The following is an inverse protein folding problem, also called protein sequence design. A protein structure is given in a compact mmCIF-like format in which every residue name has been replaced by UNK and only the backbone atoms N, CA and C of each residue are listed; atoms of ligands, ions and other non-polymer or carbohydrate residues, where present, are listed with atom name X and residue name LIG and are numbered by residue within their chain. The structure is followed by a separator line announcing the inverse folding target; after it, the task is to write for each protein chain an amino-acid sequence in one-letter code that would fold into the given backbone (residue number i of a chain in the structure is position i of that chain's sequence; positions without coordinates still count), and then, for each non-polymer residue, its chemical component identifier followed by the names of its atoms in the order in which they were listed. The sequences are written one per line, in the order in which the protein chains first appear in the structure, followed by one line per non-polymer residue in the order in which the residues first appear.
data_IF_497487721027
#
_entry.id   IF_497487721027
#
_cell.length_a   1.000
_cell.length_b   1.000
_cell.length_c   1.000
_cell.angle_alpha   90.00
_cell.angle_beta   90.00
_cell.angle_gamma   90.00
#
_symmetry.space_group_name_H-M   'P 1'
#
loop_
_entity.id
_entity.type
_entity.pdbx_description
1 polymer ?
#
# COMPACT_ATOMS: atom_id res chain seq x y z
N UNK A 1 10.49 11.47 -33.02
CA UNK A 1 10.56 11.59 -31.76
C UNK A 1 9.53 11.00 -30.59
N UNK A 2 10.76 10.03 -29.87
CA UNK A 2 10.29 8.73 -29.64
C UNK A 2 10.07 8.33 -27.97
N UNK A 3 10.68 9.40 -27.60
CA UNK A 3 10.97 9.90 -26.10
C UNK A 3 11.01 11.37 -25.41
N UNK A 4 9.69 11.56 -25.13
CA UNK A 4 9.65 12.93 -24.80
C UNK A 4 9.02 12.95 -22.84
N UNK A 5 9.57 13.77 -22.33
CA UNK A 5 9.49 13.75 -21.08
C UNK A 5 9.22 15.12 -20.55
N UNK A 6 8.03 15.15 -19.59
CA UNK A 6 7.29 17.06 -19.03
C UNK A 6 7.60 16.45 -17.89
N UNK A 7 8.37 17.37 -17.16
CA UNK A 7 8.46 17.01 -15.76
C UNK A 7 8.84 18.02 -14.79
N UNK A 8 8.52 18.21 -13.60
CA UNK A 8 9.06 19.54 -12.42
C UNK A 8 8.66 21.16 -13.20
N UNK A 9 7.56 21.03 -14.07
CA UNK A 9 7.07 22.35 -14.21
C UNK A 9 6.04 22.57 -13.29
N UNK A 10 5.28 24.48 -13.10
CA UNK A 10 4.25 24.23 -12.59
C UNK A 10 3.36 25.55 -13.61
N UNK A 11 2.32 24.90 -14.29
CA UNK A 11 1.69 25.27 -15.29
C UNK A 11 0.21 25.82 -15.00
N UNK A 12 -0.45 27.11 -15.16
CA UNK A 12 -1.07 27.77 -14.60
C UNK A 12 -1.84 29.04 -15.31
N UNK A 13 -3.18 29.35 -14.99
CA UNK A 13 -4.29 30.01 -15.93
C UNK A 13 -3.82 30.20 -17.20
N UNK A 14 -3.59 29.41 -17.84
CA UNK A 14 -3.75 29.18 -19.29
C UNK A 14 -4.74 29.66 -19.99
N UNK A 15 -4.82 30.40 -20.58
CA UNK A 15 -5.99 30.39 -21.80
C UNK A 15 -7.01 29.32 -22.00
N UNK A 16 -6.41 28.63 -22.43
CA UNK A 16 -6.96 26.90 -22.89
C UNK A 16 -6.02 26.07 -22.30
N UNK A 17 -5.49 24.97 -22.64
CA UNK A 17 -5.26 24.05 -22.06
C UNK A 17 -3.87 24.25 -20.90
N UNK A 18 -3.80 23.46 -20.14
CA UNK A 18 -2.21 23.11 -19.44
C UNK A 18 -1.34 22.78 -20.31
N UNK A 19 -1.63 20.99 -20.63
CA UNK A 19 -0.54 20.19 -22.00
C UNK A 19 -1.44 19.40 -23.16
N UNK A 20 -0.86 19.58 -24.48
CA UNK A 20 -1.75 19.31 -25.49
C UNK A 20 -0.55 18.48 -25.93
N UNK A 21 -1.27 16.98 -26.10
CA UNK A 21 -0.59 15.93 -26.44
C UNK A 21 -0.95 15.48 -28.16
N UNK A 22 -0.81 15.96 -29.23
CA UNK A 22 -1.59 15.82 -30.53
C UNK A 22 -0.25 15.85 -31.25
N UNK A 23 -1.20 14.98 -32.82
CA UNK A 23 0.05 14.38 -33.85
C UNK A 23 -0.94 15.26 -35.14
N UNK A 24 -0.15 15.92 -35.70
CA UNK A 24 0.05 16.44 -36.98
C UNK A 24 0.10 15.87 -38.45
N UNK A 25 -0.66 15.19 -39.06
CA UNK A 25 -0.44 14.34 -40.13
C UNK A 25 -0.46 12.50 -39.89
N UNK A 26 -0.04 11.78 -41.19
CA UNK A 26 -0.30 10.41 -40.80
C UNK A 26 1.07 9.85 -40.29
N UNK A 27 0.81 9.18 -38.70
CA UNK A 27 1.84 8.95 -38.11
C UNK A 27 1.13 7.34 -37.72
N UNK A 28 2.24 6.59 -36.87
CA UNK A 28 1.76 5.25 -36.54
C UNK A 28 1.46 5.21 -34.79
N UNK A 29 0.32 4.43 -34.54
CA UNK A 29 0.35 4.74 -32.77
C UNK A 29 1.30 4.49 -32.10
N UNK A 30 2.20 3.58 -32.40
CA UNK A 30 3.05 3.20 -31.43
C UNK A 30 4.44 4.11 -31.25
N UNK A 31 4.27 6.05 -31.63
CA UNK A 31 5.19 6.60 -32.19
C UNK A 31 5.90 6.90 -31.06
N UNK A 32 5.65 7.59 -29.91
CA UNK A 32 5.62 7.96 -29.09
C UNK A 32 5.67 7.27 -27.38
N UNK A 33 6.71 7.20 -26.55
CA UNK A 33 6.74 7.12 -25.36
C UNK A 33 7.02 8.19 -24.61
N UNK A 34 6.10 8.93 -24.04
CA UNK A 34 5.21 10.36 -23.65
C UNK A 34 5.20 10.16 -21.94
N UNK A 35 6.15 10.68 -21.18
CA UNK A 35 6.15 10.64 -19.66
C UNK A 35 6.14 12.19 -19.62
N UNK A 36 4.82 12.39 -18.34
CA UNK A 36 4.55 13.58 -17.65
C UNK A 36 4.53 13.26 -16.41
N UNK A 37 5.15 14.12 -15.46
CA UNK A 37 5.52 13.38 -14.38
C UNK A 37 5.46 14.40 -13.54
N UNK A 38 5.17 14.60 -11.58
CA UNK A 38 6.11 15.75 -11.26
C UNK A 38 5.56 17.06 -11.76
N UNK A 39 4.34 17.37 -12.50
CA UNK A 39 3.66 18.58 -12.77
C UNK A 39 2.91 19.26 -11.56
N UNK A 40 2.67 20.35 -11.64
CA UNK A 40 1.64 20.99 -10.71
C UNK A 40 1.06 21.82 -11.73
N UNK A 41 -0.42 21.45 -12.40
CA UNK A 41 -1.13 22.09 -13.17
C UNK A 41 -2.59 22.72 -12.37
N UNK A 42 -3.00 24.17 -12.67
CA UNK A 42 -3.79 24.63 -11.82
C UNK A 42 -4.48 26.18 -12.61
N UNK A 43 -5.71 26.14 -12.11
CA UNK A 43 -6.79 27.34 -12.83
C UNK A 43 -6.71 27.82 -14.49
N UNK A 44 -6.20 26.35 -15.61
CA UNK A 44 -6.21 26.52 -16.41
C UNK A 44 -7.52 26.30 -17.28
N UNK A 45 -7.65 26.61 -18.52
CA UNK A 45 -9.22 26.90 -18.98
C UNK A 45 -9.76 28.11 -18.95
N UNK A 46 -9.15 29.11 -18.58
CA UNK A 46 -9.28 30.35 -18.14
C UNK A 46 -10.59 31.10 -18.85
N UNK A 47 -10.57 30.76 -20.66
CA UNK A 47 -11.26 31.33 -21.84
C UNK A 47 -12.42 30.62 -21.69
N UNK A 48 -13.61 31.34 -21.06
CA UNK A 48 -14.79 30.51 -21.25
C UNK A 48 -15.18 30.28 -22.10
N UNK A 49 -14.81 30.72 -23.22
CA UNK A 49 -15.48 30.75 -25.16
C UNK A 49 -14.53 29.58 -25.49
N UNK A 50 -13.89 29.23 -24.99
CA UNK A 50 -13.52 28.26 -25.84
C UNK A 50 -13.63 26.59 -25.31
N UNK A 51 -14.30 25.36 -26.85
CA UNK A 51 -14.45 24.66 -26.22
C UNK A 51 -12.93 23.31 -25.66
N UNK A 52 -11.92 23.71 -25.94
CA UNK A 52 -10.58 23.14 -26.10
C UNK A 52 -9.75 23.82 -25.19
N UNK A 53 -10.18 23.28 -23.64
CA UNK A 53 -9.72 23.54 -22.08
C UNK A 53 -9.45 22.18 -21.40
N UNK A 54 -8.72 22.97 -20.40
CA UNK A 54 -8.70 21.84 -19.07
C UNK A 54 -7.22 21.21 -18.94
N UNK A 55 -7.03 20.57 -17.67
CA UNK A 55 -5.26 20.65 -17.36
C UNK A 55 -4.59 19.51 -18.58
N UNK A 56 -5.19 18.62 -18.98
CA UNK A 56 -4.24 17.89 -20.29
C UNK A 56 -5.03 17.46 -21.12
N UNK A 57 -5.08 18.00 -22.44
CA UNK A 57 -5.70 17.01 -23.26
C UNK A 57 -4.83 16.71 -24.21
N UNK A 58 -5.59 14.83 -24.76
CA UNK A 58 -4.77 13.93 -25.63
C UNK A 58 -5.52 13.88 -26.68
N UNK A 59 -5.18 13.96 -27.78
CA UNK A 59 -6.10 13.68 -29.21
C UNK A 59 -4.78 12.83 -30.09
N UNK A 60 -4.08 11.72 -29.41
CA UNK A 60 -3.22 10.79 -29.95
C UNK A 60 -1.73 10.52 -28.83
N UNK A 61 -1.40 9.65 -29.07
CA UNK A 61 -0.33 8.75 -28.76
C UNK A 61 -0.71 7.90 -26.83
N UNK A 62 0.39 7.40 -26.98
CA UNK A 62 0.35 6.84 -25.67
C UNK A 62 0.91 7.28 -24.61
N UNK A 63 0.88 7.68 -23.21
CA UNK A 63 1.65 8.08 -22.41
C UNK A 63 1.51 7.28 -20.78
N UNK A 64 2.26 7.85 -19.92
CA UNK A 64 2.23 7.53 -18.55
C UNK A 64 2.49 8.93 -18.32
N UNK A 65 1.08 9.06 -17.51
CA UNK A 65 0.75 10.67 -16.35
C UNK A 65 1.39 10.33 -15.73
N UNK A 66 1.89 10.37 -14.51
CA UNK A 66 2.23 9.90 -13.35
C UNK A 66 3.14 11.26 -12.43
N UNK A 67 2.51 11.08 -11.01
CA UNK A 67 2.87 11.71 -9.85
C UNK A 67 2.44 13.50 -10.23
N UNK A 68 1.54 13.94 -11.08
CA UNK A 68 1.10 15.34 -10.97
C UNK A 68 0.02 15.74 -10.25
N UNK A 69 -0.11 17.12 -9.83
CA UNK A 69 -1.51 17.61 -9.35
C UNK A 69 -1.91 18.15 -10.23
N UNK A 70 -2.99 17.84 -10.71
CA UNK A 70 -4.28 18.43 -11.48
C UNK A 70 -5.49 19.31 -10.64
N UNK A 71 -4.87 20.66 -10.51
CA UNK A 71 -6.37 21.05 -8.97
C UNK A 71 -7.06 22.76 -9.93
N UNK A 72 -8.30 22.28 -9.85
CA UNK A 72 -9.16 23.96 -10.20
C UNK A 72 -8.78 24.35 -11.76
N UNK A 73 -9.46 23.08 -12.43
CA UNK A 73 -9.03 23.68 -13.82
C UNK A 73 -10.41 23.79 -14.61
N UNK A 74 -10.40 24.25 -15.44
CA UNK A 74 -11.97 24.73 -16.50
C UNK A 74 -11.80 23.51 -17.27
N UNK A 75 -12.92 23.18 -17.39
CA UNK A 75 -13.06 21.44 -18.42
C UNK A 75 -12.72 20.63 -17.10
N UNK A 76 -12.68 19.11 -17.95
CA UNK A 76 -11.40 18.38 -17.19
C UNK A 76 -10.13 18.11 -16.92
N UNK A 77 -9.84 17.29 -15.67
CA UNK A 77 -8.94 17.36 -15.26
C UNK A 77 -7.60 16.85 -16.20
N UNK A 78 -7.72 15.27 -16.62
CA UNK A 78 -7.50 15.17 -18.24
C UNK A 78 -8.74 14.76 -18.91
N UNK A 79 -8.32 14.72 -20.45
CA UNK A 79 -9.49 14.47 -21.61
C UNK A 79 -8.99 13.60 -22.57
N UNK A 80 -9.41 12.75 -23.15
CA UNK A 80 -9.11 12.52 -24.61
C UNK A 80 -10.18 12.56 -25.54
N UNK A 81 -9.76 14.14 -26.15
CA UNK A 81 -10.94 14.78 -27.54
C UNK A 81 -9.77 14.99 -28.35
N UNK A 82 -10.83 15.14 -29.45
CA UNK A 82 -10.49 15.58 -30.97
C UNK A 82 -10.03 17.75 -30.87
N UNK A 83 -9.17 17.97 -31.07
CA UNK A 83 -8.44 19.43 -31.18
C UNK A 83 -8.39 19.86 -32.45
N UNK A 84 -7.26 20.30 -33.05
CA UNK A 84 -7.03 21.07 -34.24
C UNK A 84 -6.98 20.10 -35.63
N UNK A 85 -6.32 19.01 -35.47
CA UNK A 85 -6.03 18.02 -36.53
C UNK A 85 -6.39 16.12 -35.32
N UNK A 86 -7.45 15.87 -36.20
CA UNK A 86 -7.90 14.65 -35.53
C UNK A 86 -6.29 13.62 -35.64
N UNK A 87 -6.46 12.77 -34.50
CA UNK A 87 -5.10 11.46 -34.51
C UNK A 87 -6.06 10.99 -36.03
N UNK A 88 -4.90 9.70 -36.44
CA UNK A 88 -4.76 9.06 -37.38
C UNK A 88 -6.58 7.92 -37.57
N UNK A 89 -7.02 7.74 -37.97
CA UNK A 89 -8.15 6.48 -38.08
C UNK A 89 -7.24 5.70 -38.02
N UNK A 90 -7.73 5.17 -36.34
CA UNK A 90 -7.32 3.80 -36.05
C UNK A 90 -7.54 3.58 -34.37
N UNK A 91 -7.29 2.53 -33.66
CA UNK A 91 -7.67 2.26 -32.48
C UNK A 91 -6.50 1.60 -31.62
N UNK A 92 -6.09 2.27 -30.77
CA UNK A 92 -5.32 2.06 -29.42
C UNK A 92 -4.38 2.78 -28.79
N UNK A 93 -4.74 4.16 -28.67
CA UNK A 93 -4.20 5.39 -27.92
C UNK A 93 -4.63 5.52 -26.42
N UNK A 94 -3.76 4.30 -25.22
CA UNK A 94 -3.95 4.65 -24.14
C UNK A 94 -3.15 5.61 -23.19
N UNK A 95 -3.65 6.40 -22.53
CA UNK A 95 -3.20 7.12 -21.08
C UNK A 95 -3.21 6.39 -19.78
N UNK A 96 -2.25 5.44 -19.48
CA UNK A 96 -1.42 5.28 -18.53
C UNK A 96 -1.70 6.44 -17.10
N UNK A 97 -2.47 6.79 -16.52
CA UNK A 97 -2.73 7.49 -15.45
C UNK A 97 -2.17 6.91 -13.75
N UNK A 98 -1.25 7.30 -13.37
CA UNK A 98 -1.10 6.65 -12.31
C UNK A 98 -0.62 7.84 -10.89
N UNK A 99 -0.58 7.46 -10.00
CA UNK A 99 -0.46 7.97 -8.57
C UNK A 99 -0.48 9.77 -8.68
N UNK A 100 -1.38 10.52 -9.68
CA UNK A 100 -1.81 11.75 -9.69
C UNK A 100 -3.09 12.06 -8.89
N UNK A 101 -2.78 13.39 -8.08
CA UNK A 101 -3.92 14.10 -7.32
C UNK A 101 -4.75 15.06 -8.70
N UNK A 102 -6.13 14.60 -8.48
CA UNK A 102 -6.77 15.62 -9.54
C UNK A 102 -8.07 15.77 -8.99
N UNK A 103 -8.29 17.22 -8.74
CA UNK A 103 -9.00 17.63 -7.58
C UNK A 103 -9.79 19.43 -8.20
N UNK A 104 -10.71 19.49 -8.14
CA UNK A 104 -11.56 20.79 -7.90
C UNK A 104 -12.06 21.21 -9.37
N UNK A 105 -11.75 20.19 -10.35
CA UNK A 105 -11.82 20.74 -12.03
C UNK A 105 -13.33 21.11 -12.01
N UNK A 106 -13.11 22.29 -12.57
CA UNK A 106 -14.79 22.81 -12.72
C UNK A 106 -15.55 23.09 -14.46
N UNK A 107 -16.89 23.05 -14.35
CA UNK A 107 -17.58 23.10 -15.17
C UNK A 107 -17.41 24.24 -16.08
N UNK A 108 -16.94 24.60 -17.96
CA UNK A 108 -17.21 25.57 -18.55
C UNK A 108 -16.83 24.76 -20.19
N UNK A 109 -17.73 26.05 -21.08
CA UNK A 109 -18.00 25.89 -22.24
C UNK A 109 -17.81 24.32 -22.92
N UNK A 110 -16.06 24.39 -22.71
CA UNK A 110 -15.19 23.57 -23.09
C UNK A 110 -15.55 22.25 -22.56
N UNK A 111 -15.83 21.97 -20.91
CA UNK A 111 -15.86 20.36 -20.65
C UNK A 111 -16.79 20.50 -19.56
N UNK A 112 -17.47 19.17 -18.61
CA UNK A 112 -18.01 19.28 -17.79
C UNK A 112 -17.96 19.17 -16.32
N UNK A 113 -16.05 19.14 -16.01
CA UNK A 113 -15.70 19.51 -14.99
C UNK A 113 -15.11 17.83 -14.27
N UNK A 114 -15.18 17.10 -15.07
CA UNK A 114 -14.54 15.83 -14.77
C UNK A 114 -13.07 15.95 -14.19
N UNK A 115 -13.02 14.83 -13.57
CA UNK A 115 -11.74 14.35 -12.82
C UNK A 115 -10.81 14.34 -14.37
N UNK A 116 -11.43 13.11 -14.72
CA UNK A 116 -11.26 12.51 -16.07
C UNK A 116 -12.18 12.07 -16.97
N UNK A 117 -11.86 12.51 -18.64
CA UNK A 117 -13.23 12.20 -19.38
C UNK A 117 -12.91 11.33 -20.35
N UNK A 118 -13.40 10.67 -21.12
CA UNK A 118 -12.82 9.99 -22.39
C UNK A 118 -13.79 10.95 -23.25
N UNK A 119 -13.73 11.58 -24.15
CA UNK A 119 -14.56 11.61 -25.21
C UNK A 119 -14.10 10.78 -26.87
N UNK A 120 -13.53 9.90 -26.59
CA UNK A 120 -12.98 9.60 -27.93
C UNK A 120 -13.25 7.78 -27.51
N UNK A 121 -13.92 7.44 -27.06
CA UNK A 121 -14.24 5.92 -26.79
C UNK A 121 -14.24 4.71 -27.76
N UNK A 122 -14.39 4.99 -28.76
CA UNK A 122 -14.13 3.95 -30.42
C UNK A 122 -12.40 4.20 -30.48
N UNK A 123 -11.40 5.03 -30.21
CA UNK A 123 -10.66 5.12 -30.90
C UNK A 123 -9.38 4.73 -29.32
N UNK A 124 -9.77 5.47 -28.09
CA UNK A 124 -9.16 5.72 -27.16
C UNK A 124 -9.11 5.36 -26.07
N UNK A 125 -8.38 4.84 -24.63
CA UNK A 125 -8.66 4.59 -23.53
C UNK A 125 -8.03 4.94 -22.53
N UNK A 126 -8.21 4.90 -20.93
CA UNK A 126 -7.32 5.12 -20.12
C UNK A 126 -6.81 3.29 -19.12
N UNK A 127 -6.00 3.59 -18.31
CA UNK A 127 -5.64 2.68 -17.40
C UNK A 127 -6.14 3.64 -16.09
N UNK A 128 -6.17 3.37 -15.28
CA UNK A 128 -5.94 3.76 -14.18
C UNK A 128 -5.56 3.56 -12.66
N UNK A 129 -4.61 4.28 -11.88
CA UNK A 129 -3.51 3.34 -11.17
C UNK A 129 -3.48 3.82 -9.38
N UNK A 130 -3.95 4.26 -8.81
CA UNK A 130 -3.82 4.57 -7.54
C UNK A 130 -3.88 6.41 -7.97
N UNK A 131 -4.79 6.33 -8.33
CA UNK A 131 -4.98 8.35 -8.10
C UNK A 131 -5.95 8.66 -7.12
N UNK A 132 -5.63 10.22 -6.89
CA UNK A 132 -6.34 10.91 -5.77
C UNK A 132 -7.57 11.94 -6.78
N UNK A 133 -8.54 11.37 -6.17
CA UNK A 133 -9.98 12.36 -6.90
C UNK A 133 -10.19 12.62 -5.96
N UNK A 134 -10.82 14.33 -5.55
CA UNK A 134 -11.72 14.68 -4.77
C UNK A 134 -12.30 16.16 -5.51
N UNK A 135 -13.65 16.76 -5.37
CA UNK A 135 -13.71 17.90 -5.26
C UNK A 135 -14.46 17.98 -7.05
N UNK A 136 -14.44 16.94 -7.67
CA UNK A 136 -14.91 17.49 -9.23
C UNK A 136 -16.10 17.62 -9.90
N UNK A 137 -16.54 18.69 -10.25
CA UNK A 137 -18.21 19.15 -10.61
C UNK A 137 -18.51 18.07 -10.91
N UNK A 138 -18.27 17.72 -11.74
CA UNK A 138 -19.45 16.38 -12.70
C UNK A 138 -18.73 15.02 -12.61
N UNK A 139 -18.06 14.96 -11.57
CA UNK A 139 -17.49 13.66 -10.82
C UNK A 139 -16.33 13.35 -11.22
N UNK A 140 -15.46 11.93 -10.83
CA UNK A 140 -14.11 11.84 -11.37
C UNK A 140 -13.96 11.14 -12.31
N UNK A 141 -15.14 10.15 -13.03
CA UNK A 141 -15.04 9.80 -14.20
C UNK A 141 -15.78 9.70 -15.38
N UNK A 142 -15.67 10.43 -16.51
CA UNK A 142 -16.84 10.45 -17.39
C UNK A 142 -16.21 8.86 -18.98
N UNK A 143 -17.38 8.25 -19.02
CA UNK A 143 -16.46 7.35 -20.02
C UNK A 143 -15.36 6.71 -19.90
N UNK A 144 -15.14 6.30 -18.67
CA UNK A 144 -13.68 5.98 -18.07
C UNK A 144 -13.92 4.78 -17.24
N UNK A 145 -13.77 3.31 -17.51
CA UNK A 145 -13.23 2.23 -16.50
C UNK A 145 -12.77 2.80 -15.16
N UNK A 146 -13.63 2.88 -14.31
CA UNK A 146 -13.59 3.47 -13.07
C UNK A 146 -12.18 2.51 -11.94
N UNK A 147 -10.37 2.68 -11.03
CA UNK A 147 -10.06 1.67 -10.45
C UNK A 147 -10.55 1.63 -9.11
N UNK A 148 -10.44 0.39 -8.54
CA UNK A 148 -10.74 0.06 -6.84
C UNK A 148 -9.66 0.60 -6.34
N UNK A 149 -8.55 1.01 -7.13
CA UNK A 149 -7.18 1.61 -6.04
C UNK A 149 -7.12 2.95 -5.90
N UNK A 150 -8.04 3.75 -7.10
CA UNK A 150 -7.98 5.07 -7.03
C UNK A 150 -8.72 5.47 -5.55
N UNK A 151 -8.13 6.46 -5.03
CA UNK A 151 -8.79 7.10 -3.41
C UNK A 151 -9.57 8.20 -3.85
N UNK A 152 -10.93 8.16 -3.09
CA UNK A 152 -11.63 9.09 -3.40
C UNK A 152 -11.97 9.98 -1.90
N UNK A 153 -11.31 10.71 -1.79
CA UNK A 153 -11.02 11.57 -0.54
C UNK A 153 -10.30 13.21 -0.64
N UNK A 154 -10.32 13.62 0.25
CA UNK A 154 -9.70 14.94 0.25
C UNK A 154 -8.11 14.80 0.37
N UNK A 155 -7.03 15.18 -0.58
CA UNK A 155 -5.60 15.02 -0.37
C UNK A 155 -5.01 15.54 0.24
N UNK A 156 -5.96 16.46 1.36
CA UNK A 156 -5.46 17.33 2.89
C UNK A 156 -3.85 18.27 2.17
N UNK A 157 -4.31 18.52 0.94
CA UNK A 157 -2.93 19.83 0.84
C UNK A 157 -2.72 20.48 2.19
N UNK A 158 -1.45 21.09 2.19
CA UNK A 158 -0.66 22.25 3.18
C UNK A 158 -1.90 23.18 3.09
N UNK A 159 -1.78 23.84 1.75
CA UNK A 159 -2.43 25.33 1.42
C UNK A 159 -2.78 25.58 0.10
N UNK A 160 -3.73 24.60 -0.41
CA UNK A 160 -4.24 25.14 -1.35
C UNK A 160 -4.51 26.40 -2.04
N UNK A 161 -4.86 27.49 -1.51
CA UNK A 161 -4.93 28.71 -1.73
C UNK A 161 -3.72 29.52 -2.07
N UNK A 162 -2.77 28.97 -1.34
CA UNK A 162 -1.75 29.20 -1.97
C UNK A 162 -0.63 28.45 -2.79
N UNK A 163 -1.25 27.45 -3.43
CA UNK A 163 -1.11 26.72 -4.14
C UNK A 163 -0.02 25.35 -3.64
N UNK A 164 0.17 25.58 -2.06
CA UNK A 164 1.03 24.58 -1.56
C UNK A 164 0.68 23.21 -1.18
N UNK A 165 0.76 22.03 -2.31
CA UNK A 165 0.27 20.86 -2.71
C UNK A 165 1.07 19.90 -2.04
N UNK A 166 1.88 20.10 -0.92
CA UNK A 166 2.58 18.88 -0.21
C UNK A 166 1.49 19.07 0.59
N UNK A 167 1.69 17.26 0.91
CA UNK A 167 0.71 16.62 1.88
C UNK A 167 0.13 16.73 3.45
N UNK A 168 -0.43 17.31 3.88
CA UNK A 168 -0.03 17.46 5.33
C UNK A 168 0.01 16.06 6.16
N UNK A 169 0.80 16.20 6.89
CA UNK A 169 1.48 15.20 7.60
C UNK A 169 1.62 15.39 9.34
N UNK A 170 1.29 14.59 10.02
CA UNK A 170 1.89 14.72 11.52
C UNK A 170 2.93 14.36 11.68
N UNK A 171 4.16 14.15 11.27
CA UNK A 171 5.17 13.52 11.19
C UNK A 171 6.31 14.45 10.56
N UNK A 172 5.61 14.92 9.41
CA UNK A 172 6.61 16.32 8.72
C UNK A 172 6.28 16.26 7.42
N UNK A 173 5.83 16.91 6.93
CA UNK A 173 6.03 18.02 6.03
C UNK A 173 6.76 19.43 5.45
N UNK A 174 7.38 18.76 4.42
CA UNK A 174 8.32 20.01 3.60
C UNK A 174 7.38 21.49 3.98
N UNK A 175 7.74 22.68 4.34
CA UNK A 175 7.36 23.52 3.81
C UNK A 175 7.98 25.01 3.25
N UNK A 176 9.34 24.79 2.21
CA UNK A 176 10.34 25.12 1.34
C UNK A 176 11.42 25.50 2.29
N UNK A 177 11.17 25.66 3.83
CA UNK A 177 12.73 25.44 4.79
C UNK A 177 12.75 25.02 5.47
N UNK A 178 11.74 24.07 6.02
CA UNK A 178 12.17 23.04 7.13
C UNK A 178 10.77 22.00 7.42
N UNK A 179 11.38 20.90 8.13
CA UNK A 179 10.06 19.97 7.63
C UNK A 179 9.38 20.87 8.95
N UNK A 180 8.03 20.53 8.75
CA UNK A 180 6.41 20.85 9.74
C UNK A 180 5.65 19.97 10.09
N UNK A 181 5.18 19.90 11.27
CA UNK A 181 3.65 19.00 11.61
C UNK A 181 2.87 19.61 11.66
N UNK A 182 1.64 18.64 10.89
CA UNK A 182 0.38 18.96 10.64
C UNK A 182 -0.63 18.29 11.68
N UNK A 183 -1.66 18.50 12.42
CA UNK A 183 -2.50 17.68 13.15
C UNK A 183 -3.43 16.97 12.04
N UNK A 184 -2.86 16.23 10.88
CA UNK A 184 -3.96 15.27 10.41
C UNK A 184 -2.92 14.42 8.64
N UNK A 185 -2.97 13.48 8.98
CA UNK A 185 -2.42 12.80 7.73
C UNK A 185 -3.18 12.87 6.52
N UNK A 186 -2.44 12.68 5.13
CA UNK A 186 -3.48 12.90 4.03
C UNK A 186 -3.59 11.47 3.63
N UNK A 187 -4.50 10.99 2.93
CA UNK A 187 -4.70 9.59 2.69
C UNK A 187 -3.88 9.01 1.64
N UNK A 188 -3.14 10.41 1.08
CA UNK A 188 -2.36 10.43 -0.09
C UNK A 188 -1.00 9.92 -0.04
N UNK A 189 -0.37 10.03 1.62
CA UNK A 189 0.67 9.43 1.96
C UNK A 189 0.81 8.01 2.01
N UNK A 190 2.08 7.44 1.49
CA UNK A 190 2.23 5.79 1.13
C UNK A 190 1.01 5.15 0.35
N UNK A 191 0.28 5.80 -0.38
CA UNK A 191 -0.19 5.10 -1.14
C UNK A 191 -0.99 4.44 -2.55
N UNK A 192 0.63 5.29 -3.31
CA UNK A 192 0.83 5.33 -4.62
C UNK A 192 1.26 3.47 -5.46
N UNK A 193 0.87 3.91 -6.39
CA UNK A 193 1.25 2.72 -7.11
C UNK A 193 2.24 1.84 -6.14
N UNK A 194 2.05 0.20 -6.08
CA UNK A 194 3.30 -0.52 -5.07
C UNK A 194 4.12 -0.98 -6.24
N UNK A 195 4.30 -0.65 -7.42
CA UNK A 195 5.90 -0.77 -8.42
C UNK A 195 6.35 0.51 -8.40
N UNK A 196 5.94 1.14 -8.57
CA UNK A 196 6.45 2.76 -8.25
C UNK A 196 7.68 2.60 -7.52
N UNK A 197 8.56 3.97 -8.15
CA UNK A 197 9.88 4.22 -7.22
C UNK A 197 9.40 4.88 -5.55
N UNK A 198 10.05 4.86 -4.99
CA UNK A 198 9.92 5.65 -3.36
C UNK A 198 11.26 5.93 -2.58
N UNK A 199 12.73 5.62 -3.24
CA UNK A 199 13.76 5.45 -2.99
C UNK A 199 14.41 7.36 -2.55
N UNK A 200 13.52 8.13 -3.49
CA UNK A 200 13.88 9.42 -3.26
C UNK A 200 13.17 10.28 -2.11
N UNK A 201 12.09 9.53 -1.52
CA UNK A 201 11.36 10.28 -0.09
C UNK A 201 11.97 10.06 1.01
N UNK A 202 11.98 10.93 1.56
CA UNK A 202 12.80 11.19 2.98
C UNK A 202 12.00 10.17 3.90
N UNK A 203 12.91 9.49 4.54
CA UNK A 203 12.25 8.95 5.67
C UNK A 203 11.90 9.56 6.57
N UNK A 204 10.44 8.93 7.71
CA UNK A 204 10.32 7.50 7.38
C UNK A 204 8.81 7.59 6.14
N UNK A 205 8.91 6.99 5.05
CA UNK A 205 8.15 6.75 3.64
C UNK A 205 7.42 5.84 3.24
N UNK A 206 6.89 4.75 4.56
CA UNK A 206 5.99 4.42 4.69
C UNK A 206 6.10 2.72 4.12
N UNK A 207 7.51 2.89 2.80
CA UNK A 207 8.00 2.10 2.19
C UNK A 207 7.01 1.54 0.60
N UNK A 208 6.32 3.01 0.41
CA UNK A 208 5.75 3.05 -0.95
C UNK A 208 5.93 4.75 -1.10
N UNK A 209 5.27 4.79 -2.54
CA UNK A 209 5.50 6.40 -2.60
C UNK A 209 4.11 6.92 -2.41
N UNK A 210 4.36 8.05 -1.91
CA UNK A 210 3.11 9.30 -1.99
C UNK A 210 2.04 9.35 -3.50
N UNK A 211 1.46 9.72 -3.30
CA UNK A 211 0.94 10.64 -4.51
C UNK A 211 0.76 12.02 -4.94
N UNK A 212 1.02 12.27 -5.89
CA UNK A 212 1.30 13.90 -6.60
C UNK A 212 2.63 14.53 -6.81
N UNK A 213 2.65 15.39 -7.00
CA UNK A 213 3.55 16.38 -7.29
C UNK A 213 4.99 16.12 -6.39
N UNK A 214 5.03 15.67 -5.44
CA UNK A 214 6.10 15.55 -4.31
C UNK A 214 6.20 14.20 -4.32
N UNK A 215 5.52 12.89 -4.67
CA UNK A 215 6.13 11.71 -4.53
C UNK A 215 7.25 11.36 -5.07
N UNK A 216 8.05 10.37 -4.71
CA UNK A 216 9.51 9.71 -5.02
C UNK A 216 10.27 11.61 -5.25
N UNK A 217 10.06 12.29 -4.23
CA UNK A 217 11.01 13.25 -4.32
C UNK A 217 11.60 13.88 -2.63
N UNK A 218 12.73 14.49 -2.77
CA UNK A 218 13.76 14.47 -1.44
C UNK A 218 12.03 15.87 -0.44
N UNK A 219 11.29 16.16 -1.28
CA UNK A 219 9.86 17.02 -0.57
C UNK A 219 9.01 16.14 0.18
N UNK A 220 8.58 14.92 -0.47
CA UNK A 220 7.83 14.08 -0.43
C UNK A 220 7.42 14.19 1.40
N UNK A 221 6.03 14.50 1.90
CA UNK A 221 5.83 14.34 3.19
C UNK A 221 5.72 12.74 4.13
N UNK A 222 6.60 13.17 5.31
CA UNK A 222 6.70 11.52 5.82
C UNK A 222 5.47 11.07 6.45
N UNK A 223 5.09 9.75 6.50
CA UNK A 223 4.34 9.53 7.13
C UNK A 223 4.84 9.17 8.77
N UNK A 224 6.29 9.09 9.15
CA UNK A 224 6.63 8.88 10.16
C UNK A 224 6.75 7.00 10.57
N UNK A 225 7.26 6.38 11.27
CA UNK A 225 7.31 5.33 11.86
C UNK A 225 5.92 5.72 12.50
N UNK A 226 4.85 5.09 12.15
CA UNK A 226 3.92 4.48 13.31
C UNK A 226 4.10 4.15 14.40
N UNK A 227 4.14 4.95 15.62
CA UNK A 227 4.75 4.35 16.59
C UNK A 227 4.80 3.11 16.76
N UNK A 228 5.94 2.71 16.89
CA UNK A 228 5.99 1.32 17.00
C UNK A 228 5.43 0.14 16.87
N UNK A 229 4.68 0.45 15.26
CA UNK A 229 4.20 -0.60 14.45
C UNK A 229 5.36 -1.19 12.99
N UNK A 230 5.61 -2.46 13.09
CA UNK A 230 6.24 -2.43 12.00
C UNK A 230 5.22 -2.82 10.95
N UNK A 231 5.03 -1.65 9.92
CA UNK A 231 4.39 -1.28 8.87
C UNK A 231 4.97 -1.56 7.62
N UNK A 232 6.74 -2.69 7.37
CA UNK A 232 6.98 -3.22 6.81
C UNK A 232 5.76 -4.49 6.38
N UNK A 233 6.11 -4.83 5.38
CA UNK A 233 5.68 -6.12 4.63
C UNK A 233 5.26 -7.41 5.51
N UNK A 234 3.73 -7.43 5.94
CA UNK A 234 3.44 -8.22 6.81
C UNK A 234 2.61 -9.17 6.22
N UNK A 235 3.43 -10.88 6.73
CA UNK A 235 2.60 -11.95 6.26
C UNK A 235 2.47 -12.75 7.25
N UNK A 236 0.87 -13.04 7.39
CA UNK A 236 0.49 -14.38 8.49
C UNK A 236 -0.46 -15.19 7.62
N UNK A 237 -0.23 -16.54 8.05
CA UNK A 237 -0.64 -17.71 7.10
C UNK A 237 -0.79 -19.22 7.94
N UNK A 238 -2.24 -19.59 7.99
CA UNK A 238 -2.80 -20.24 9.13
C UNK A 238 -2.27 -21.36 8.52
N UNK A 239 -1.80 -22.58 9.11
CA UNK A 239 -1.15 -24.19 8.60
C UNK A 239 -2.05 -24.93 10.00
N UNK A 240 -3.22 -25.64 8.97
CA UNK A 240 -4.36 -26.19 9.65
C UNK A 240 -4.34 -28.10 9.12
N UNK A 241 -4.09 -28.84 10.14
CA UNK A 241 -3.83 -30.29 9.92
C UNK A 241 -5.12 -30.80 8.91
N UNK A 242 -6.28 -30.25 9.42
CA UNK A 242 -7.36 -31.21 8.82
C UNK A 242 -7.25 -30.43 7.30
N UNK A 243 -6.80 -29.80 6.76
CA UNK A 243 -6.94 -29.05 5.24
C UNK A 243 -5.67 -28.97 4.88
N UNK A 244 -4.48 -30.19 4.89
CA UNK A 244 -2.89 -29.48 4.57
C UNK A 244 -1.79 -29.04 3.87
N UNK A 245 -3.20 -29.36 2.54
CA UNK A 245 -2.88 -28.37 1.25
C UNK A 245 -3.40 -26.68 0.88
N UNK A 246 -4.07 -26.72 2.00
CA UNK A 246 -4.72 -25.20 1.62
C UNK A 246 -3.79 -24.07 2.07
N UNK A 247 -3.80 -22.72 1.47
CA UNK A 247 -3.05 -21.56 1.78
C UNK A 247 -4.29 -21.12 1.96
N UNK A 248 -4.12 -20.23 3.61
CA UNK A 248 -5.02 -19.36 4.42
C UNK A 248 -4.22 -18.09 4.59
N UNK A 249 -3.65 -17.33 3.31
CA UNK A 249 -2.84 -16.16 3.39
C UNK A 249 -4.15 -14.78 3.62
N UNK A 250 -5.50 -15.16 3.09
CA UNK A 250 -6.35 -14.57 2.89
C UNK A 250 -7.53 -14.07 4.16
N UNK A 251 -7.41 -14.61 5.59
CA UNK A 251 -8.25 -14.82 6.36
C UNK A 251 -8.55 -14.33 7.51
N UNK A 252 -9.52 -13.57 7.89
CA UNK A 252 -9.70 -12.34 8.50
C UNK A 252 -9.41 -13.05 10.05
N UNK A 253 -8.65 -13.95 10.81
CA UNK A 253 -8.01 -14.61 11.99
C UNK A 253 -6.82 -15.35 11.54
N UNK A 254 -5.68 -15.24 12.80
CA UNK A 254 -4.55 -16.62 12.76
C UNK A 254 -5.74 -17.61 14.07
N UNK A 255 -5.21 -18.93 14.09
CA UNK A 255 -5.13 -19.72 15.29
C UNK A 255 -4.34 -21.08 15.69
N UNK A 256 -4.26 -21.12 16.78
CA UNK A 256 -3.15 -21.57 17.49
C UNK A 256 -3.84 -22.77 17.75
N UNK A 257 -3.42 -24.00 18.44
CA UNK A 257 -3.70 -24.89 19.13
C UNK A 257 -4.13 -26.34 18.92
N UNK A 258 -4.75 -27.18 19.32
CA UNK A 258 -5.82 -28.58 19.13
C UNK A 258 -7.10 -28.17 19.68
N UNK A 259 -7.99 -29.02 18.49
CA UNK A 259 -9.25 -29.48 18.87
C UNK A 259 -9.43 -31.47 18.06
N UNK A 260 -10.40 -31.67 18.41
CA UNK A 260 -10.93 -33.06 17.59
C UNK A 260 -10.54 -33.25 16.49
N UNK A 261 -10.72 -32.29 15.68
CA UNK A 261 -10.26 -31.58 14.03
C UNK A 261 -8.83 -31.82 13.68
N UNK A 262 -8.14 -31.43 14.41
CA UNK A 262 -6.99 -31.42 14.30
C UNK A 262 -5.88 -30.12 14.81
N UNK A 263 -4.99 -29.95 14.55
CA UNK A 263 -3.97 -29.10 14.90
C UNK A 263 -3.59 -27.80 14.07
N UNK A 264 -3.71 -26.31 14.51
CA UNK A 264 -3.82 -25.38 14.06
C UNK A 264 -2.13 -24.60 14.63
N UNK A 265 -1.33 -23.80 13.47
CA UNK A 265 -0.12 -23.13 13.79
C UNK A 265 -0.40 -21.80 12.77
N UNK A 266 0.35 -20.97 13.10
CA UNK A 266 0.68 -20.02 12.10
C UNK A 266 2.38 -19.65 11.97
N UNK A 267 2.31 -19.00 10.77
CA UNK A 267 3.67 -18.62 10.33
C UNK A 267 3.29 -17.26 9.82
N UNK A 268 4.03 -16.00 10.48
CA UNK A 268 4.15 -15.01 10.56
C UNK A 268 5.52 -14.49 10.20
N UNK A 269 5.42 -13.26 9.20
CA UNK A 269 6.90 -12.43 8.67
C UNK A 269 6.43 -11.00 9.19
N UNK A 270 7.47 -10.76 9.44
CA UNK A 270 7.24 -9.03 9.19
C UNK A 270 8.70 -8.44 8.75
N UNK A 271 8.96 -7.59 8.22
CA UNK A 271 10.03 -7.08 7.00
C UNK A 271 10.83 -6.16 8.31
N UNK A 272 11.80 -6.38 8.41
CA UNK A 272 13.17 -6.16 9.22
C UNK A 272 14.05 -5.10 8.73
N UNK A 273 13.86 -5.52 7.24
CA UNK A 273 14.90 -4.58 6.35
C UNK A 273 15.60 -2.90 7.06
N UNK A 274 14.24 -2.22 7.72
CA UNK A 274 14.88 -1.58 8.21
C UNK A 274 16.10 -1.07 9.43
N UNK A 275 16.44 -2.96 10.14
CA UNK A 275 16.61 -2.59 10.98
C UNK A 275 18.44 -3.70 11.32
N UNK A 276 18.55 -3.89 9.69
CA UNK A 276 19.25 -5.03 9.15
C UNK A 276 20.97 -4.23 9.71
N UNK A 277 20.93 -3.06 10.26
CA UNK A 277 22.39 -1.79 10.26
C UNK A 277 21.99 -1.26 11.76
N UNK A 278 21.35 -1.38 12.93
CA UNK A 278 20.76 -0.83 13.74
C UNK A 278 21.64 -1.70 14.53
N UNK A 279 21.97 -0.65 15.71
CA UNK A 279 22.12 -0.76 17.03
C UNK A 279 21.39 -1.83 17.28
N UNK A 280 21.67 -2.75 18.83
CA UNK A 280 20.84 -3.93 19.32
C UNK A 280 19.82 -3.39 19.94
N UNK A 281 18.34 -3.98 19.33
CA UNK A 281 17.13 -3.64 19.85
C UNK A 281 17.19 -3.79 21.23
N UNK A 282 16.86 -2.56 22.42
CA UNK A 282 16.37 -2.83 23.65
C UNK A 282 14.85 -3.77 24.12
N UNK A 283 14.18 -3.63 23.22
CA UNK A 283 12.94 -4.44 23.24
C UNK A 283 12.22 -4.91 21.49
N UNK A 284 11.83 -5.71 21.63
CA UNK A 284 10.99 -6.45 20.57
C UNK A 284 9.68 -7.04 21.08
N UNK A 285 8.08 -6.68 20.82
CA UNK A 285 7.14 -7.03 21.40
C UNK A 285 6.36 -7.48 20.26
N UNK A 286 6.08 -8.79 20.57
CA UNK A 286 4.61 -9.25 19.39
C UNK A 286 3.33 -9.17 20.11
N UNK A 287 2.82 -8.25 19.19
CA UNK A 287 1.15 -8.44 20.05
C UNK A 287 0.26 -9.19 19.21
N UNK A 288 -0.99 -9.97 19.83
CA UNK A 288 -1.71 -10.40 18.76
C UNK A 288 -3.08 -10.31 19.87
N UNK A 289 -4.04 -10.02 19.33
CA UNK A 289 -5.27 -9.66 19.60
C UNK A 289 -6.61 -10.86 19.98
N UNK A 290 -6.86 -11.02 21.18
CA UNK A 290 -7.42 -12.61 21.32
C UNK A 290 -9.33 -12.21 21.42
N UNK A 291 -9.66 -12.41 20.45
CA UNK A 291 -10.68 -12.42 20.39
C UNK A 291 -12.05 -13.96 20.38
N UNK A 292 -11.00 -15.16 20.64
CA UNK A 292 -12.14 -16.18 20.13
C UNK A 292 -11.33 -17.44 21.01
N UNK A 293 -12.37 -18.37 22.08
CA UNK A 293 -13.56 -18.52 21.41
C UNK A 293 -14.65 -17.62 22.34
N UNK A 294 -15.12 -16.81 21.73
CA UNK A 294 -16.20 -15.91 22.25
C UNK A 294 -17.18 -16.11 23.56
N UNK A 295 -16.88 -15.67 24.57
CA UNK A 295 -17.92 -16.47 25.47
C UNK A 295 -17.95 -17.84 26.48
N UNK A 296 -16.71 -18.68 25.90
CA UNK A 296 -16.56 -19.76 26.61
C UNK A 296 -14.88 -19.92 27.08
N UNK A 297 -15.13 -20.75 27.87
CA UNK A 297 -14.02 -21.42 28.21
C UNK A 297 -13.18 -22.59 27.46
N UNK A 298 -11.92 -22.58 27.73
CA UNK A 298 -11.43 -23.87 27.15
C UNK A 298 -11.20 -25.06 28.23
N UNK A 299 -11.68 -26.24 27.40
CA UNK A 299 -10.63 -27.30 28.56
C UNK A 299 -9.47 -27.57 29.51
N UNK A 300 -8.16 -26.87 27.90
CA UNK A 300 -6.96 -26.50 28.54
C UNK A 300 -6.39 -25.28 28.57
N UNK A 301 -5.25 -25.43 29.42
CA UNK A 301 -4.59 -23.88 29.51
C UNK A 301 -3.84 -23.75 27.93
N UNK A 302 -4.17 -22.40 26.83
CA UNK A 302 -3.38 -23.00 25.92
C UNK A 302 -2.08 -21.86 26.54
N UNK A 303 -0.52 -22.47 26.39
CA UNK A 303 0.52 -22.37 26.51
C UNK A 303 0.73 -21.64 24.90
N UNK A 304 1.11 -20.73 24.46
CA UNK A 304 1.18 -19.99 23.45
C UNK A 304 3.09 -19.94 23.32
N UNK A 305 3.91 -20.28 22.04
CA UNK A 305 5.35 -20.28 21.74
C UNK A 305 5.59 -19.81 20.56
N UNK A 306 6.65 -18.92 20.47
CA UNK A 306 7.05 -18.22 19.55
C UNK A 306 7.98 -18.96 19.30
N UNK A 307 8.53 -19.69 17.97
CA UNK A 307 9.89 -20.33 17.15
C UNK A 307 10.53 -19.87 15.90
N UNK A 308 11.57 -19.94 15.64
CA UNK A 308 12.32 -19.14 14.48
C UNK A 308 11.84 -20.70 13.27
N UNK A 309 11.12 -20.56 12.33
CA UNK A 309 11.07 -21.50 11.14
C UNK A 309 12.59 -21.88 10.61
N UNK A 310 12.55 -23.17 10.14
CA UNK A 310 13.61 -23.52 9.82
C UNK A 310 14.62 -23.36 8.26
N UNK A 311 13.40 -22.22 7.85
CA UNK A 311 13.40 -22.07 6.31
C UNK A 311 12.55 -20.82 5.84
N UNK A 312 13.02 -20.12 4.84
CA UNK A 312 12.06 -19.07 4.56
C UNK A 312 10.84 -19.81 3.57
N UNK A 313 9.77 -19.35 3.34
CA UNK A 313 8.23 -19.72 3.39
C UNK A 313 7.99 -18.77 2.41
N UNK A 314 7.07 -19.19 1.65
CA UNK A 314 6.43 -18.20 0.39
C UNK A 314 4.91 -18.33 0.99
N UNK A 315 4.54 -16.84 1.43
CA UNK A 315 3.33 -16.68 1.70
C UNK A 315 1.88 -16.83 0.82
N UNK A 316 2.57 -17.14 -0.73
CA UNK A 316 1.09 -17.77 -1.78
C UNK A 316 1.13 -19.09 -1.64
N UNK A 317 1.79 -19.77 -0.72
CA UNK A 317 2.29 -21.02 -1.32
C UNK A 317 2.40 -22.18 0.03
N UNK A 318 2.48 -21.52 1.19
CA UNK A 318 2.14 -21.86 2.69
C UNK A 318 1.27 -22.77 3.04
N UNK A 319 1.26 -23.90 3.53
CA UNK A 319 0.64 -24.58 4.12
C UNK A 319 1.07 -25.55 5.05
N UNK A 320 -0.31 -26.56 5.57
CA UNK A 320 0.40 -27.34 6.45
C UNK A 320 1.61 -28.50 6.09
N UNK A 321 1.82 -28.79 5.13
CA UNK A 321 2.53 -29.76 4.20
C UNK A 321 3.84 -29.24 3.58
N UNK A 322 3.41 -28.07 3.43
CA UNK A 322 4.34 -27.22 2.32
C UNK A 322 4.69 -25.96 2.49
N UNK A 323 6.12 -25.57 2.32
CA UNK A 323 6.50 -24.25 2.74
C UNK A 323 6.75 -23.27 1.28
N UNK A 324 6.77 -23.43 0.43
CA UNK A 324 6.50 -23.11 -0.72
C UNK A 324 6.45 -24.20 -2.02
N UNK A 325 6.04 -23.34 -3.65
CA UNK A 325 5.33 -24.02 -4.46
C UNK A 325 6.09 -25.29 -4.67
N UNK A 326 5.32 -26.15 -4.54
CA UNK A 326 5.83 -28.18 -4.33
C UNK A 326 6.99 -28.31 -3.37
N UNK A 327 7.46 -27.50 -2.43
CA UNK A 327 8.69 -27.77 -1.36
C UNK A 327 7.34 -28.26 -0.44
N UNK A 328 7.69 -29.30 -0.13
CA UNK A 328 7.51 -30.05 1.70
C UNK A 328 8.12 -29.39 2.50
N UNK A 329 7.20 -29.16 3.97
CA UNK A 329 8.13 -29.53 5.00
C UNK A 329 8.92 -30.95 5.33
N UNK A 330 10.15 -30.81 5.76
CA UNK A 330 10.16 -32.24 6.35
C UNK A 330 9.33 -33.06 7.53
N UNK A 331 8.83 -31.78 8.24
CA UNK A 331 7.97 -32.50 9.17
C UNK A 331 6.11 -31.61 9.08
N UNK A 332 5.74 -32.13 8.97
CA UNK A 332 3.81 -31.62 8.51
C UNK A 332 3.81 -30.68 9.63
N UNK A 333 2.97 -29.55 10.06
CA UNK A 333 2.62 -27.76 10.32
C UNK A 333 3.74 -27.04 10.67
N UNK A 334 5.13 -27.69 9.71
CA UNK A 334 6.34 -26.96 9.52
C UNK A 334 7.72 -26.73 10.43
N UNK A 335 8.99 -26.84 10.19
CA UNK A 335 9.81 -26.71 10.67
C UNK A 335 11.02 -25.88 11.62
N UNK A 336 10.73 -25.74 12.65
CA UNK A 336 11.51 -24.58 13.47
C UNK A 336 12.77 -25.44 14.06
N UNK A 337 13.81 -24.29 14.59
CA UNK A 337 14.40 -23.59 15.49
C UNK A 337 14.08 -23.71 16.91
N UNK A 338 14.37 -24.22 17.78
CA UNK A 338 14.35 -23.05 19.74
C UNK A 338 15.23 -22.47 19.48
N UNK A 339 15.28 -21.39 20.16
CA UNK A 339 16.08 -20.21 21.00
C UNK A 339 17.52 -21.14 21.29
N UNK A 340 18.08 -22.13 21.44
CA UNK A 340 19.25 -22.86 21.55
C UNK A 340 19.67 -23.15 20.14
N UNK A 341 18.95 -22.99 19.59
CA UNK A 341 19.17 -23.77 17.87
C UNK A 341 18.91 -25.43 17.45
N UNK A 342 18.58 -26.16 18.33
CA UNK A 342 17.48 -27.06 17.91
C UNK A 342 16.63 -26.92 17.54
N UNK A 343 16.78 -27.85 16.12
CA UNK A 343 15.78 -28.25 15.24
C UNK A 343 14.57 -29.21 15.86
N UNK A 344 13.20 -28.65 15.83
CA UNK A 344 12.05 -28.76 16.45
C UNK A 344 12.09 -29.44 18.27
N UNK A 345 13.29 -28.21 18.66
CA UNK A 345 13.16 -27.90 19.82
C UNK A 345 11.94 -27.66 20.82
N UNK A 346 12.29 -27.51 22.22
CA UNK A 346 11.03 -27.20 23.22
C UNK A 346 11.45 -25.87 23.80
N UNK A 347 12.41 -25.23 23.72
CA UNK A 347 12.81 -23.85 24.54
C UNK A 347 12.48 -22.97 22.94
N UNK A 348 11.01 -22.07 23.31
CA UNK A 348 10.45 -21.02 22.50
C UNK A 348 11.61 -19.68 22.91
N UNK A 349 11.66 -18.91 21.98
CA UNK A 349 12.01 -17.41 22.17
C UNK A 349 11.06 -16.88 23.09
N UNK A 350 9.55 -16.71 22.75
CA UNK A 350 8.84 -16.09 23.46
C UNK A 350 7.88 -17.35 24.02
N UNK A 351 6.69 -16.69 25.21
CA UNK A 351 5.45 -17.33 25.70
C UNK A 351 4.72 -16.75 26.52
N UNK A 352 3.40 -16.77 26.13
CA UNK A 352 2.39 -16.62 26.84
C UNK A 352 1.32 -17.32 27.29
N UNK A 353 0.69 -17.79 28.76
CA UNK A 353 -0.09 -18.75 29.15
C UNK A 353 -1.70 -17.89 28.98
N UNK A 354 -2.34 -18.11 28.31
CA UNK A 354 -3.62 -18.14 28.20
C UNK A 354 -4.84 -19.43 29.57
N UNK A 355 -5.07 -19.15 29.97
CA UNK A 355 -5.91 -19.62 31.13
C UNK A 355 -6.60 -20.48 30.73
N UNK A 356 -7.08 -21.89 31.17
CA UNK A 356 -8.17 -22.34 30.41
C UNK A 356 -10.11 -22.31 30.73
N UNK A 357 -9.47 -20.88 32.26
CA UNK A 357 -10.68 -20.37 33.00
C UNK A 357 -11.08 -19.10 32.56
N UNK A 358 -9.77 -18.33 31.31
CA UNK A 358 -10.33 -17.08 31.46
C UNK A 358 -11.02 -16.93 30.09
N UNK A 359 -11.67 -15.90 29.49
CA UNK A 359 -12.60 -16.15 28.80
C UNK A 359 -11.89 -14.87 27.75
N UNK A 360 -12.01 -14.88 26.30
CA UNK A 360 -11.35 -14.01 25.64
C UNK A 360 -11.85 -12.27 25.77
N UNK A 361 -10.98 -11.43 25.84
CA UNK A 361 -10.97 -10.34 26.37
C UNK A 361 -10.93 -9.02 25.36
N UNK A 362 -10.76 -9.29 24.48
CA UNK A 362 -10.67 -8.52 23.17
C UNK A 362 -9.45 -7.41 23.48
N UNK A 363 -8.56 -7.96 23.95
CA UNK A 363 -7.00 -7.10 23.81
C UNK A 363 -5.86 -7.63 23.67
N UNK A 364 -4.87 -6.71 23.23
CA UNK A 364 -3.78 -7.52 22.59
C UNK A 364 -2.68 -8.46 23.91
N UNK A 365 -2.42 -9.66 23.34
CA UNK A 365 -1.32 -10.39 24.37
C UNK A 365 -0.06 -10.21 24.11
N UNK A 366 0.74 -10.01 24.72
CA UNK A 366 2.26 -9.26 24.63
C UNK A 366 2.97 -10.80 24.86
N UNK A 367 4.58 -10.82 23.55
CA UNK A 367 5.22 -12.13 23.49
C UNK A 367 6.40 -10.77 23.33
N UNK A 368 7.69 -10.83 24.31
CA UNK A 368 8.95 -10.49 24.03
C UNK A 368 9.55 -11.12 23.12
N UNK A 369 10.05 -11.43 21.52
CA UNK A 369 10.76 -11.57 21.20
C UNK A 369 12.05 -11.30 20.77
N UNK A 370 12.58 -10.28 21.57
CA UNK A 370 13.77 -9.60 21.70
C UNK A 370 14.63 -10.50 21.29
N UNK A 371 15.38 -11.49 21.64
CA UNK A 371 16.13 -12.31 21.43
C UNK A 371 16.13 -12.87 19.98
N UNK A 372 15.19 -13.18 19.60
CA UNK A 372 15.04 -13.86 17.79
C UNK A 372 14.89 -12.47 16.85
N UNK A 373 15.16 -11.40 17.31
CA UNK A 373 14.70 -10.46 16.50
C UNK A 373 16.04 -9.83 16.35
N UNK A 374 16.84 -9.71 17.55
CA UNK A 374 18.32 -9.20 17.80
C UNK A 374 19.16 -10.16 16.69
N UNK A 375 18.66 -11.63 16.87
CA UNK A 375 19.33 -12.29 15.95
C UNK A 375 19.10 -12.52 14.88
N UNK A 376 18.20 -12.22 14.10
CA UNK A 376 17.56 -11.62 12.35
C UNK A 376 18.46 -10.05 12.39
N UNK A 377 18.30 -9.21 13.13
CA UNK A 377 18.80 -7.52 12.61
C UNK A 377 20.56 -7.82 12.53
N UNK A 378 20.98 -8.44 13.71
CA UNK A 378 22.24 -8.70 13.81
C UNK A 378 23.17 -9.54 12.85
N UNK A 379 22.14 -10.13 11.93
CA UNK A 379 22.93 -11.08 10.56
C UNK A 379 23.06 -12.45 11.28
N UNK A 380 22.69 -12.84 11.95
CA UNK A 380 23.39 -14.37 12.64
C UNK A 380 22.61 -15.28 12.31
N UNK A 381 21.02 -14.95 11.55
CA UNK A 381 20.09 -15.50 10.63
C UNK A 381 19.35 -14.47 9.67
N UNK A 382 18.80 -15.06 8.65
CA UNK A 382 18.19 -14.45 7.81
C UNK A 382 17.32 -14.53 8.09
N UNK A 383 16.28 -13.48 8.19
CA UNK A 383 14.89 -13.16 8.57
C UNK A 383 13.38 -14.30 8.21
N UNK A 384 13.46 -15.08 8.59
CA UNK A 384 12.45 -16.50 8.57
C UNK A 384 11.06 -16.52 8.97
N UNK A 385 10.88 -14.95 9.81
CA UNK A 385 9.71 -14.71 10.36
C UNK A 385 9.57 -15.59 12.01
N UNK A 386 8.33 -15.86 12.34
CA UNK A 386 8.05 -16.36 13.18
C UNK A 386 7.05 -18.05 12.90
N UNK A 387 7.55 -18.91 13.63
CA UNK A 387 6.56 -19.94 13.99
C UNK A 387 5.85 -19.93 14.99
N UNK A 388 4.32 -19.91 14.81
CA UNK A 388 3.40 -19.85 16.55
C UNK A 388 2.96 -20.95 16.24
N UNK A 389 3.03 -21.83 17.92
CA UNK A 389 2.29 -22.73 17.92
C UNK A 389 1.52 -22.87 19.60
N UNK A 390 0.82 -23.75 19.66
CA UNK A 390 0.27 -23.69 21.45
C UNK A 390 1.27 -25.31 21.94
N UNK A 391 2.65 -25.07 22.66
CA UNK A 391 3.13 -25.98 23.75
C UNK A 391 2.54 -27.75 23.70
N UNK A 392 1.60 -27.74 23.84
CA UNK A 392 0.30 -29.25 23.94
C UNK A 392 -0.78 -28.43 22.37
N UNK A 393 -1.10 -29.26 21.75
CA UNK A 393 -2.21 -28.79 20.36
C UNK A 393 -3.29 -30.29 20.77
N UNK A 394 -4.04 -29.63 21.86
CA UNK A 394 -4.75 -30.70 22.02
C UNK A 394 -6.14 -30.16 23.11
N UNK A 395 -7.39 -29.78 22.39
CA UNK A 395 -8.54 -29.25 23.62
C UNK A 395 -7.95 -27.41 23.81
N UNK A 396 -7.46 -26.56 22.95
CA UNK A 396 -6.37 -25.67 23.81
C UNK A 396 -6.74 -24.74 22.70
N UNK A 397 -7.76 -24.85 21.63
CA UNK A 397 -7.90 -23.85 20.37
C UNK A 397 -8.32 -22.48 20.75
N UNK A 398 -7.37 -21.11 20.69
CA UNK A 398 -8.08 -19.87 20.33
C UNK A 398 -7.59 -19.25 19.16
N UNK A 399 -7.92 -18.42 18.96
CA UNK A 399 -7.93 -17.59 18.10
C UNK A 399 -7.81 -15.78 17.92
N UNK A 400 -6.98 -15.52 17.05
CA UNK A 400 -6.50 -14.36 17.37
C UNK A 400 -6.86 -13.23 15.74
N UNK A 401 -7.08 -11.84 15.71
CA UNK A 401 -7.48 -11.11 14.49
C UNK A 401 -5.89 -11.40 13.87
N UNK A 402 -5.83 -11.14 12.82
CA UNK A 402 -4.86 -11.30 11.55
C UNK A 402 -4.54 -10.42 11.14
N UNK A 403 -3.78 -9.93 9.77
CA UNK A 403 -3.21 -8.54 8.85
C UNK A 403 -5.09 -8.47 8.10
N UNK A 404 -5.42 -9.33 7.78
CA UNK A 404 -7.10 -9.21 6.87
C UNK A 404 -8.43 -8.93 7.49
N UNK A 405 -7.87 -8.42 9.26
CA UNK A 405 -9.21 -8.10 10.41
C UNK A 405 -9.57 -6.66 9.47
N UNK A 406 -10.93 -6.85 9.93
CA UNK A 406 -11.91 -5.51 8.98
C UNK A 406 -11.25 -3.92 9.88
N UNK A 407 -10.72 -4.25 11.36
CA UNK A 407 -10.54 -2.97 12.14
C UNK A 407 -9.00 -3.23 12.44
N UNK A 408 -8.04 -1.78 11.87
CA UNK A 408 -6.17 -1.74 11.84
C UNK A 408 -5.85 -2.13 13.44
N UNK A 409 -6.78 -1.59 14.43
CA UNK A 409 -6.62 -1.27 15.58
C UNK A 409 -6.99 -3.16 16.45
N UNK A 410 -7.13 -4.01 15.74
CA UNK A 410 -6.78 -5.23 16.24
C UNK A 410 -6.35 -6.41 15.52
N UNK A 411 -5.29 -5.87 14.09
CA UNK A 411 -4.03 -6.44 13.65
C UNK A 411 -3.00 -6.58 14.78
N UNK A 412 -2.17 -8.32 14.31
CA UNK A 412 -0.90 -8.09 14.40
C UNK A 412 0.07 -7.26 14.74
N UNK A 413 0.81 -7.05 15.58
CA UNK A 413 1.61 -5.74 16.13
C UNK A 413 3.01 -6.30 16.33
N UNK A 414 4.27 -6.07 15.43
CA UNK A 414 5.22 -5.88 16.05
C UNK A 414 6.34 -4.29 16.50
N UNK A 415 6.30 -4.16 17.74
CA UNK A 415 6.93 -3.22 18.20
C UNK A 415 8.10 -3.04 18.58
N UNK A 416 9.28 -2.15 18.37
CA UNK A 416 10.66 -2.29 18.46
C UNK A 416 11.13 -1.10 19.02
N UNK A 417 11.80 -1.24 20.08
CA UNK A 417 12.61 0.04 20.76
C UNK A 417 13.66 -0.26 20.92
N UNK A 418 14.39 0.76 20.34
CA UNK A 418 16.17 0.83 20.22
C UNK A 418 16.28 1.66 21.13
#
# INVERSE_FOLDING_TARGET
MDDIEIYNNVIYKTARVGMWIFGAGSYPDSSADLHIHHNQIYDTGTKSSSIIIGGIISDGFNALIENNVIDGVYGAGIVQKNVYSSAPSGSGYVLTLRNNIITNSRSSSGGSGCGVSNELTGTHSFVLQNNCFYGNEAGNCKNVQVSSSDIKADPRYADRNNHDYHLKSNTGRWNGKSWVNDGINSPCIDAGYSLSDYSAEPQDNGGRINIGAYGNTKYASKSGSAGDQAAGKVYDNRLREASPEAVFQNTSFIDIGGMSTGRYRDAMWFDLSKYETSAEIDNATLSLYWYYPAGKTRPEDTVIEVYRPASAWNPDYVSWNKRDRGIAWKNPGGDWYDKNGVLQGSTPYATVTLKSSTLPDNKYYKLDVTDLINEYIGGKYVNTGFLIKARTENNNYIAFYSMEAGSENQRPKLDLKT
#
